data_IF_252782707380
#
_entry.id   IF_252782707380
#
_cell.length_a   1.000
_cell.length_b   1.000
_cell.length_c   1.000
_cell.angle_alpha   90.00
_cell.angle_beta   90.00
_cell.angle_gamma   90.00
#
_symmetry.space_group_name_H-M   'P 1'
#
loop_
_entity.id
_entity.type
_entity.pdbx_description
1 polymer ?
#
# COMPACT_ATOMS: atom_id res chain seq x y z
N UNK A 1 31.06 -10.78 -35.13
CA UNK A 1 30.65 -10.22 -33.77
C UNK A 1 30.10 -8.82 -33.89
N UNK A 2 28.89 -8.28 -33.55
CA UNK A 2 28.00 -7.71 -33.54
C UNK A 2 28.68 -6.39 -32.47
N UNK A 3 28.87 -5.15 -32.88
CA UNK A 3 29.29 -4.11 -32.11
C UNK A 3 28.31 -3.64 -31.48
N UNK A 4 27.16 -4.36 -31.02
CA UNK A 4 25.71 -3.55 -31.08
C UNK A 4 24.98 -4.72 -29.59
N UNK A 5 26.00 -5.40 -29.22
CA UNK A 5 25.59 -6.32 -27.73
C UNK A 5 25.87 -5.33 -26.64
N UNK A 6 24.82 -4.91 -26.04
CA UNK A 6 25.28 -3.76 -24.89
C UNK A 6 26.59 -4.87 -23.63
N UNK A 7 27.26 -4.11 -23.44
CA UNK A 7 28.06 -4.83 -22.41
C UNK A 7 27.25 -4.67 -20.64
N UNK A 8 26.69 -6.07 -20.46
CA UNK A 8 26.33 -6.63 -19.17
C UNK A 8 27.44 -6.11 -18.03
N UNK A 9 27.39 -5.90 -17.42
CA UNK A 9 28.26 -5.56 -16.15
C UNK A 9 27.66 -6.65 -15.49
N UNK A 10 28.97 -7.57 -14.57
CA UNK A 10 29.13 -8.47 -13.71
C UNK A 10 28.13 -7.79 -12.57
N UNK A 11 26.91 -7.57 -12.61
CA UNK A 11 25.91 -7.14 -11.48
C UNK A 11 25.45 -8.69 -10.50
N UNK A 12 24.91 -8.82 -9.32
CA UNK A 12 23.61 -9.60 -9.16
C UNK A 12 22.81 -9.15 -9.31
N UNK A 13 21.74 -10.06 -9.18
CA UNK A 13 20.74 -9.85 -9.35
C UNK A 13 19.86 -8.74 -8.11
N UNK A 14 20.50 -8.90 -7.06
CA UNK A 14 20.32 -8.21 -5.86
C UNK A 14 20.79 -6.20 -6.36
N UNK A 15 21.96 -6.56 -6.91
CA UNK A 15 22.29 -5.02 -7.65
C UNK A 15 21.53 -4.26 -8.32
N UNK A 16 21.16 -5.13 -9.52
CA UNK A 16 20.44 -5.12 -10.37
C UNK A 16 19.09 -4.64 -9.81
N UNK A 17 18.35 -5.36 -8.84
CA UNK A 17 16.98 -5.00 -8.24
C UNK A 17 17.15 -3.94 -7.40
N UNK A 18 18.11 -3.67 -6.91
CA UNK A 18 18.14 -2.09 -6.16
C UNK A 18 18.13 -0.75 -6.86
N UNK A 19 19.29 -1.32 -8.06
CA UNK A 19 19.80 -0.02 -9.29
C UNK A 19 18.09 0.92 -9.94
N UNK A 20 17.42 -0.79 -10.23
CA UNK A 20 15.78 -0.56 -11.18
C UNK A 20 15.03 0.54 -10.01
N UNK A 21 15.67 0.46 -8.51
CA UNK A 21 14.86 1.20 -7.75
C UNK A 21 13.61 0.21 -7.42
N UNK A 22 13.19 -0.80 -8.15
CA UNK A 22 12.32 -1.97 -7.92
C UNK A 22 10.32 -1.21 -7.60
N UNK A 23 10.27 -0.11 -8.51
CA UNK A 23 9.14 0.84 -8.44
C UNK A 23 7.66 -0.15 -7.97
N UNK A 24 7.65 -1.59 -8.30
CA UNK A 24 6.61 -2.74 -8.15
C UNK A 24 6.63 -3.02 -6.43
N UNK A 25 7.63 -2.88 -6.22
CA UNK A 25 8.28 -3.74 -4.76
C UNK A 25 7.75 -2.32 -3.86
N UNK A 26 8.02 -1.14 -4.16
CA UNK A 26 7.32 0.19 -3.00
C UNK A 26 5.59 0.26 -3.55
N UNK A 27 5.37 0.27 -1.84
CA UNK A 27 3.96 0.28 -2.32
C UNK A 27 3.46 2.01 -1.03
N UNK A 28 2.79 2.21 -1.45
CA UNK A 28 2.17 3.84 -1.54
C UNK A 28 1.51 3.53 -0.50
N UNK A 29 1.45 4.51 0.81
CA UNK A 29 0.54 4.65 1.75
C UNK A 29 -0.13 6.27 1.53
N UNK A 30 -0.50 6.80 0.41
CA UNK A 30 -1.51 7.57 -0.31
C UNK A 30 -1.46 8.83 0.98
N UNK A 31 -0.15 9.06 1.17
CA UNK A 31 0.07 10.24 1.75
C UNK A 31 1.13 11.11 1.55
N UNK A 32 1.39 12.07 0.33
CA UNK A 32 2.58 12.54 -0.28
C UNK A 32 3.44 12.81 0.41
N UNK A 33 3.60 13.57 1.19
CA UNK A 33 4.46 13.69 2.47
C UNK A 33 5.18 12.71 2.66
N UNK A 34 4.21 11.86 3.36
CA UNK A 34 4.69 10.34 3.77
C UNK A 34 5.42 9.54 3.04
N UNK A 35 4.47 9.56 2.06
CA UNK A 35 5.44 8.30 0.93
C UNK A 35 6.77 8.99 0.15
N UNK A 36 7.01 10.20 0.42
CA UNK A 36 8.07 10.84 -0.13
C UNK A 36 9.21 10.67 1.31
N UNK A 37 9.04 10.67 2.39
CA UNK A 37 9.33 10.17 3.56
C UNK A 37 10.03 8.86 3.87
N UNK A 38 9.22 8.31 3.03
CA UNK A 38 9.74 6.42 2.96
C UNK A 38 10.11 6.35 1.41
N UNK A 39 10.93 6.90 0.76
CA UNK A 39 11.38 6.91 -0.49
C UNK A 39 10.73 6.51 -1.88
N UNK A 40 9.29 7.02 -1.18
CA UNK A 40 7.95 6.35 -2.29
C UNK A 40 7.28 5.22 -1.50
N UNK A 41 7.03 4.65 -0.33
CA UNK A 41 6.33 3.92 0.04
C UNK A 41 7.13 2.84 1.13
N UNK A 42 5.85 1.99 1.69
CA UNK A 42 6.73 0.71 2.38
C UNK A 42 6.84 -0.58 1.21
N UNK A 43 8.15 -0.91 1.81
CA UNK A 43 8.77 -2.21 0.73
C UNK A 43 7.78 -3.38 1.26
N UNK A 44 7.50 -4.06 -0.30
CA UNK A 44 6.97 -5.37 -0.57
C UNK A 44 8.19 -6.56 0.02
N UNK A 45 7.65 -7.78 0.52
CA UNK A 45 8.26 -8.51 1.34
C UNK A 45 9.31 -8.33 2.46
N UNK A 46 9.23 -7.38 2.57
CA UNK A 46 9.91 -6.27 3.73
C UNK A 46 8.71 -6.42 5.46
N UNK A 47 9.05 -6.82 6.50
CA UNK A 47 8.53 -6.15 7.67
C UNK A 47 8.52 -4.73 7.87
N UNK A 48 7.46 -3.84 7.97
CA UNK A 48 7.73 -2.34 8.49
C UNK A 48 6.96 -2.40 9.37
N UNK A 49 8.12 -1.27 10.21
CA UNK A 49 7.32 -1.37 12.15
C UNK A 49 6.87 0.05 11.99
N UNK A 50 5.48 0.31 12.34
CA UNK A 50 5.49 2.30 12.39
C UNK A 50 5.35 2.17 14.29
N UNK A 51 6.31 2.54 15.00
CA UNK A 51 6.21 2.86 16.29
C UNK A 51 5.71 4.20 16.66
N UNK A 52 5.20 4.56 17.88
CA UNK A 52 4.94 5.52 18.87
C UNK A 52 3.66 5.51 19.76
N UNK A 53 3.18 6.94 20.34
CA UNK A 53 2.58 6.69 21.52
C UNK A 53 0.88 6.32 21.24
N UNK A 54 0.23 6.36 21.86
CA UNK A 54 -1.34 6.15 21.22
C UNK A 54 -1.97 7.46 20.66
N UNK A 55 -2.62 7.74 19.92
CA UNK A 55 -3.42 8.79 18.75
C UNK A 55 -1.85 9.08 17.99
N UNK A 56 -0.72 8.40 17.69
CA UNK A 56 0.08 8.69 17.01
C UNK A 56 0.10 8.75 15.50
N UNK A 57 -1.34 8.59 14.92
CA UNK A 57 -1.71 8.19 13.98
C UNK A 57 -1.07 6.74 13.49
N UNK A 58 -0.93 5.99 14.17
CA UNK A 58 -0.51 4.37 13.40
C UNK A 58 -1.69 3.91 12.70
N UNK A 59 -2.53 3.34 13.48
CA UNK A 59 -4.04 3.22 12.66
C UNK A 59 -4.34 3.31 11.53
N UNK A 60 -4.02 5.26 11.35
CA UNK A 60 -4.27 5.94 10.48
C UNK A 60 -3.85 5.67 9.20
N UNK A 61 -2.50 5.25 9.19
CA UNK A 61 -1.32 4.97 8.59
C UNK A 61 -1.88 3.48 8.06
N UNK A 62 -2.03 2.57 8.84
CA UNK A 62 -2.42 1.34 8.40
C UNK A 62 -3.53 1.28 7.16
N UNK A 63 -4.82 1.96 7.97
CA UNK A 63 -6.23 2.52 7.47
C UNK A 63 -5.69 3.10 5.74
N UNK A 64 -5.22 4.21 5.92
CA UNK A 64 -4.75 4.91 4.85
C UNK A 64 -4.00 4.00 3.38
N UNK A 65 -2.73 3.05 3.72
CA UNK A 65 -2.16 2.25 3.03
C UNK A 65 -3.43 1.00 2.67
N UNK A 66 -4.49 0.18 3.10
CA UNK A 66 -5.05 -0.31 3.40
C UNK A 66 -5.94 0.58 1.76
N UNK A 67 -6.45 1.31 1.79
CA UNK A 67 -7.50 2.06 0.93
C UNK A 67 -6.92 2.71 -0.34
N UNK A 68 -5.19 3.05 -0.41
CA UNK A 68 -4.36 2.95 -1.49
C UNK A 68 -4.29 1.56 -1.97
N UNK A 69 -4.60 0.55 -1.73
CA UNK A 69 -4.16 -1.21 -1.97
C UNK A 69 -5.67 -1.51 -2.48
N UNK A 70 -6.69 -0.84 -2.17
CA UNK A 70 -8.11 -0.98 -2.83
C UNK A 70 -8.11 -0.40 -3.99
N UNK A 71 -7.74 0.69 -4.15
CA UNK A 71 -7.74 1.68 -5.21
C UNK A 71 -6.76 1.65 -6.42
N UNK A 72 -5.69 0.73 -6.12
CA UNK A 72 -4.86 0.45 -7.25
C UNK A 72 -5.27 -0.43 -8.47
N UNK A 73 -5.80 0.57 -9.44
CA UNK A 73 -6.63 -0.02 -10.80
C UNK A 73 -5.73 -1.19 -11.53
N UNK A 74 -4.31 -1.18 -11.48
CA UNK A 74 -3.40 -2.04 -12.14
C UNK A 74 -3.42 -3.67 -11.67
N UNK A 75 -4.06 -3.62 -10.27
CA UNK A 75 -3.88 -5.24 -9.60
C UNK A 75 -5.39 -5.53 -9.41
N UNK A 76 -5.86 -6.39 -10.07
CA UNK A 76 -7.30 -6.81 -10.18
C UNK A 76 -7.45 -8.14 -8.79
N UNK A 77 -6.77 -8.04 -8.30
CA UNK A 77 -6.87 -9.12 -6.94
C UNK A 77 -5.86 -8.40 -5.35
N UNK A 78 -5.95 -6.74 -5.50
CA UNK A 78 -5.29 -6.74 -3.60
C UNK A 78 -6.51 -7.09 -2.53
N UNK A 79 -5.78 -7.95 -2.29
CA UNK A 79 -6.51 -8.96 -1.46
C UNK A 79 -5.56 -8.21 0.12
N UNK A 80 -6.34 -7.73 0.79
CA UNK A 80 -5.40 -7.29 2.53
C UNK A 80 -5.67 -8.03 3.89
N UNK A 81 -5.29 -8.22 4.54
CA UNK A 81 -5.68 -9.11 5.62
C UNK A 81 -4.85 -7.45 6.66
N UNK A 82 -6.23 -7.57 7.77
CA UNK A 82 -6.18 -6.39 8.72
C UNK A 82 -6.39 -7.18 9.99
N UNK A 83 -4.80 -7.48 10.98
CA UNK A 83 -5.32 -7.84 12.03
C UNK A 83 -5.72 -6.82 13.03
N UNK A 84 -6.24 -6.64 13.54
CA UNK A 84 -7.35 -6.04 14.84
C UNK A 84 -6.87 -6.41 16.19
N UNK A 85 -5.68 -5.99 17.09
CA UNK A 85 -5.32 -6.62 18.42
C UNK A 85 -6.16 -6.01 19.97
N UNK A 86 -7.02 -4.95 18.74
CA UNK A 86 -7.16 -3.40 20.31
C UNK A 86 -8.72 -3.15 19.90
N UNK A 87 -9.40 -3.86 18.80
CA UNK A 87 -10.75 -3.32 18.66
C UNK A 87 -10.42 -1.96 18.06
N UNK A 88 -9.57 -1.51 17.64
CA UNK A 88 -9.02 -0.21 16.93
C UNK A 88 -9.98 0.05 15.41
N UNK A 89 -10.52 -1.28 15.09
CA UNK A 89 -10.55 -0.97 13.52
C UNK A 89 -12.07 -0.69 13.56
N UNK A 90 -11.63 0.80 12.42
CA UNK A 90 -13.43 1.24 12.25
C UNK A 90 -14.12 1.40 11.07
N UNK A 91 -14.68 0.88 9.99
CA UNK A 91 -14.81 0.39 8.92
C UNK A 91 -15.53 1.93 8.28
N UNK A 92 -16.01 2.72 8.81
CA UNK A 92 -16.31 3.77 8.56
C UNK A 92 -15.43 4.74 8.39
N UNK A 93 -14.43 4.39 8.79
CA UNK A 93 -12.92 5.26 8.76
C UNK A 93 -12.83 5.06 7.36
N UNK A 94 -11.92 3.70 7.08
CA UNK A 94 -11.52 2.83 6.05
C UNK A 94 -12.70 3.44 4.50
N UNK A 95 -13.66 3.49 4.98
CA UNK A 95 -14.78 4.21 3.82
C UNK A 95 -14.65 5.73 3.23
N UNK A 96 -14.52 5.83 4.35
CA UNK A 96 -14.39 7.80 4.21
C UNK A 96 -12.78 7.82 3.41
N UNK A 97 -11.99 7.07 3.82
CA UNK A 97 -10.68 7.06 2.99
C UNK A 97 -10.85 6.74 1.59
N UNK A 98 -11.40 5.54 1.18
CA UNK A 98 -11.76 5.40 -0.19
C UNK A 98 -12.51 5.94 -0.81
N UNK A 99 -13.32 7.03 -0.50
CA UNK A 99 -14.61 8.16 -0.92
C UNK A 99 -13.32 9.11 -1.31
N UNK A 100 -12.23 9.52 -0.22
CA UNK A 100 -11.77 10.52 -0.56
C UNK A 100 -10.93 10.53 -2.02
N UNK A 101 -10.72 9.06 -2.11
CA UNK A 101 -9.47 8.52 -2.86
C UNK A 101 -11.11 7.90 -4.56
N UNK A 102 -12.12 8.80 -4.55
CA UNK A 102 -12.66 8.54 -6.07
C UNK A 102 -13.48 7.06 -5.62
N UNK A 103 -13.29 6.21 -4.73
CA UNK A 103 -14.37 4.71 -4.70
C UNK A 103 -15.74 5.95 -4.58
N UNK A 104 -16.73 5.30 -5.71
CA UNK A 104 -18.11 5.35 -5.56
C UNK A 104 -19.02 4.49 -4.86
N UNK A 105 -19.16 4.68 -3.60
CA UNK A 105 -20.19 3.36 -2.65
C UNK A 105 -21.77 3.21 -3.41
N UNK A 106 -21.61 1.74 -4.00
CA UNK A 106 -22.75 1.48 -4.32
C UNK A 106 -23.45 0.96 -3.06
N UNK A 107 -24.50 1.18 -2.58
CA UNK A 107 -25.48 0.77 -1.72
C UNK A 107 -26.34 -0.57 -2.59
N UNK A 108 -25.37 -1.77 -2.34
CA UNK A 108 -26.28 -3.15 -2.60
C UNK A 108 -27.24 -2.69 -1.58
N UNK A 109 -28.96 -2.51 -1.93
CA UNK A 109 -29.58 -3.59 -0.81
C UNK A 109 -29.45 -4.69 -0.33
N UNK A 110 -29.12 -4.86 0.89
CA UNK A 110 -28.27 -6.81 1.15
C UNK A 110 -29.93 -6.40 2.17
N UNK A 111 -31.31 -7.18 1.29
CA UNK A 111 -32.47 -7.54 1.79
C UNK A 111 -31.85 -8.26 2.88
N UNK A 112 -31.61 -7.99 4.26
CA UNK A 112 -31.63 -8.36 5.05
C UNK A 112 -31.64 -7.85 6.56
N UNK A 113 -32.83 -8.11 7.34
CA UNK A 113 -32.91 -7.33 8.95
C UNK A 113 -31.59 -7.87 9.52
N UNK A 114 -30.40 -6.73 10.16
CA UNK A 114 -29.55 -7.20 10.98
C UNK A 114 -29.77 -6.69 12.44
N UNK A 115 -30.13 -7.55 13.11
CA UNK A 115 -30.27 -7.13 14.61
C UNK A 115 -29.11 -5.75 15.41
#
# INVERSE_FOLDING_TARGET
MNADDPEYDEETGLELFLRLGAPWLIQKIGCPNIDAYLNGGVAKGKLTEFVGNIASGKTQLCLSLIANQLVDDGKEQNKVVYIDTNGSFRSYRLLQMLKSRGVQVIYIEIGGNYC
#
